data_IF_432190336230
#
_entry.id   IF_432190336230
#
_cell.length_a   1.000
_cell.length_b   1.000
_cell.length_c   1.000
_cell.angle_alpha   90.00
_cell.angle_beta   90.00
_cell.angle_gamma   90.00
#
_symmetry.space_group_name_H-M   'P 1'
#
loop_
_entity.id
_entity.type
_entity.pdbx_description
1 polymer ?
#
# COMPACT_ATOMS: atom_id res chain seq x y z
N UNK A 1 -8.63 -6.14 12.98
CA UNK A 1 -8.58 -4.65 13.28
C UNK A 1 -7.09 -3.53 13.26
N UNK A 2 -6.26 -4.44 13.21
CA UNK A 2 -4.59 -3.73 12.96
C UNK A 2 -4.97 -3.14 11.62
N UNK A 3 -4.62 -4.62 10.28
CA UNK A 3 -4.81 -4.30 9.22
C UNK A 3 -5.43 -3.26 9.08
N UNK A 4 -6.57 -2.74 9.30
CA UNK A 4 -7.79 -1.88 8.97
C UNK A 4 -7.00 -0.95 9.00
N UNK A 5 -6.44 -0.19 10.49
CA UNK A 5 -6.34 0.73 11.02
C UNK A 5 -4.79 1.17 10.11
N UNK A 6 -3.77 -0.28 10.03
CA UNK A 6 -2.84 0.52 9.50
C UNK A 6 -3.17 1.07 7.85
N UNK A 7 -3.94 0.11 7.19
CA UNK A 7 -4.64 0.88 5.74
C UNK A 7 -5.17 1.82 6.05
N UNK A 8 -5.68 2.41 6.91
CA UNK A 8 -6.59 3.70 7.02
C UNK A 8 -5.44 4.70 6.91
N UNK A 9 -4.21 4.26 7.90
CA UNK A 9 -3.15 5.07 7.95
C UNK A 9 -2.34 5.36 6.64
N UNK A 10 -2.27 4.44 5.75
CA UNK A 10 -1.63 4.44 4.55
C UNK A 10 -2.31 5.57 3.90
N UNK A 11 -3.78 5.01 3.80
CA UNK A 11 -4.50 5.75 2.28
C UNK A 11 -4.41 7.60 2.77
N UNK A 12 -4.48 7.13 4.02
CA UNK A 12 -4.61 9.08 5.12
C UNK A 12 -2.92 9.49 4.43
N UNK A 13 -2.34 8.98 5.13
CA UNK A 13 -0.58 9.58 3.83
C UNK A 13 -0.67 9.65 2.44
N UNK A 14 -0.93 8.91 1.94
CA UNK A 14 -1.48 9.04 0.40
C UNK A 14 -2.10 10.23 0.09
N UNK A 15 -2.99 10.46 0.73
CA UNK A 15 -4.23 11.68 0.50
C UNK A 15 -3.45 13.03 1.05
N UNK A 16 -2.77 12.73 1.93
CA UNK A 16 -1.62 14.18 2.07
C UNK A 16 -0.83 13.73 0.98
N UNK A 17 0.34 13.36 0.53
CA UNK A 17 1.02 12.97 0.05
C UNK A 17 0.90 14.10 -1.57
N UNK A 18 -0.47 12.98 -2.14
CA UNK A 18 -0.81 14.10 -3.15
C UNK A 18 -1.52 15.13 -3.18
N UNK A 19 -2.14 15.80 -1.57
CA UNK A 19 -2.26 17.27 -1.88
C UNK A 19 -0.68 18.48 -1.51
N UNK A 20 0.66 17.46 -0.75
CA UNK A 20 1.28 18.44 -0.96
C UNK A 20 2.33 18.62 -1.84
N UNK A 21 2.59 17.14 -2.34
CA UNK A 21 3.08 16.94 -3.84
C UNK A 21 2.92 17.62 -5.40
N UNK A 22 1.41 17.38 -5.23
CA UNK A 22 0.58 17.73 -6.73
C UNK A 22 0.69 16.65 -7.22
N UNK A 23 1.16 15.07 -7.21
CA UNK A 23 1.43 13.82 -7.30
C UNK A 23 0.21 13.17 -8.35
N UNK A 24 0.02 12.07 -8.64
CA UNK A 24 -1.33 11.59 -9.21
C UNK A 24 -1.11 9.95 -8.73
N UNK A 25 -0.18 9.58 -8.34
CA UNK A 25 -0.59 7.85 -8.13
C UNK A 25 -1.38 7.95 -6.88
N UNK A 26 -2.91 8.06 -7.05
CA UNK A 26 -3.92 7.55 -6.36
C UNK A 26 -4.26 5.30 -6.08
N UNK A 27 -3.77 5.15 -5.28
CA UNK A 27 -4.04 3.70 -5.50
C UNK A 27 -5.54 3.14 -5.49
N UNK A 28 -6.76 4.15 -4.74
CA UNK A 28 -7.92 3.55 -5.15
C UNK A 28 -8.36 3.54 -6.49
N UNK A 29 -7.59 4.58 -6.96
CA UNK A 29 -7.94 4.45 -8.72
C UNK A 29 -7.25 3.31 -8.98
N UNK A 30 -6.00 3.10 -8.82
CA UNK A 30 -5.12 2.01 -9.30
C UNK A 30 -5.64 0.45 -9.18
N UNK A 31 -6.21 -0.19 -7.78
CA UNK A 31 -7.47 -1.09 -7.25
C UNK A 31 -8.68 -1.19 -8.20
N UNK A 32 -9.35 -0.02 -8.00
CA UNK A 32 -10.81 -0.07 -8.45
C UNK A 32 -10.70 0.89 -10.25
N UNK A 33 -9.92 1.24 -10.99
CA UNK A 33 -9.58 1.06 -11.86
C UNK A 33 -9.55 0.08 -13.14
N UNK A 34 -9.34 -0.96 -12.53
CA UNK A 34 -9.29 -1.98 -13.21
C UNK A 34 -10.68 -3.22 -13.20
N UNK A 35 -11.94 -2.58 -12.28
CA UNK A 35 -13.48 -2.70 -12.65
C UNK A 35 -14.13 -1.79 -12.79
N UNK A 36 -14.09 -0.72 -13.22
CA UNK A 36 -14.74 0.26 -13.41
C UNK A 36 -13.97 1.37 -14.37
N UNK A 37 -14.80 2.51 -15.16
CA UNK A 37 -14.52 3.36 -15.70
C UNK A 37 -14.89 5.08 -14.94
N UNK A 38 -16.42 4.18 -14.01
CA UNK A 38 -16.81 5.50 -13.19
C UNK A 38 -15.64 6.12 -12.01
N UNK A 39 -14.91 7.33 -12.03
CA UNK A 39 -14.35 7.64 -11.15
C UNK A 39 -14.67 7.51 -10.02
N UNK A 40 -16.04 7.84 -9.72
CA UNK A 40 -16.57 7.63 -8.21
C UNK A 40 -16.42 6.44 -7.53
N UNK A 41 -16.69 5.51 -8.39
CA UNK A 41 -16.62 4.09 -8.09
C UNK A 41 -15.49 3.59 -8.00
N UNK A 42 -14.29 3.84 -8.85
CA UNK A 42 -13.12 3.62 -8.41
C UNK A 42 -12.50 3.76 -7.41
N UNK A 43 -12.47 4.59 -6.65
CA UNK A 43 -12.29 5.25 -5.65
C UNK A 43 -12.73 4.63 -4.45
N UNK A 44 -14.28 4.23 -4.75
CA UNK A 44 -15.26 3.28 -3.50
C UNK A 44 -14.59 2.19 -3.38
N UNK A 45 -14.64 1.47 -4.72
CA UNK A 45 -14.00 -0.30 -4.68
C UNK A 45 -12.58 -0.11 -4.78
N UNK A 46 -11.87 0.74 -4.78
CA UNK A 46 -10.20 0.43 -5.18
C UNK A 46 -10.01 0.76 -3.10
N UNK A 47 -10.84 1.88 -1.90
CA UNK A 47 -10.59 1.51 -0.93
C UNK A 47 -11.18 0.44 -0.21
N UNK A 48 -12.05 0.09 -0.81
CA UNK A 48 -12.35 -1.09 -0.23
C UNK A 48 -11.34 -2.50 -0.61
N UNK A 49 -11.02 -2.56 -2.11
CA UNK A 49 -9.55 -3.86 -2.06
C UNK A 49 -8.62 -3.25 -1.61
N UNK A 50 -8.58 -2.03 -1.75
CA UNK A 50 -6.74 -1.70 -0.89
C UNK A 50 -7.25 -2.20 0.62
N UNK A 51 -7.92 -1.76 1.29
CA UNK A 51 -8.27 -2.04 2.69
C UNK A 51 -8.26 -3.42 2.99
N UNK A 52 -8.88 -4.24 2.09
CA UNK A 52 -8.89 -6.01 2.28
C UNK A 52 -7.25 -6.27 1.65
N UNK A 53 -6.72 -5.99 1.29
CA UNK A 53 -5.25 -6.07 0.67
C UNK A 53 -4.30 -5.94 2.65
N UNK A 54 -4.49 -4.97 2.64
CA UNK A 54 -3.87 -4.44 4.10
C UNK A 54 -4.44 -5.24 5.38
N UNK A 55 -5.53 -5.79 5.22
CA UNK A 55 -5.88 -6.98 6.09
C UNK A 55 -5.12 -8.05 6.29
N UNK A 56 -5.23 -8.77 4.88
CA UNK A 56 -4.27 -9.93 4.59
C UNK A 56 -2.91 -9.54 4.85
N UNK A 57 -2.23 -8.51 4.56
CA UNK A 57 -1.24 -8.20 4.62
C UNK A 57 -0.58 -8.34 6.23
N UNK A 58 -1.14 -8.10 6.96
CA UNK A 58 -1.53 -8.03 8.35
C UNK A 58 -1.53 -9.28 8.77
N UNK A 59 -2.39 -10.35 8.12
CA UNK A 59 -2.53 -11.63 8.41
C UNK A 59 -1.16 -12.14 8.00
N UNK A 60 -0.79 -11.98 7.33
CA UNK A 60 0.92 -12.59 6.62
C UNK A 60 1.97 -11.88 7.58
N UNK A 61 1.85 -10.56 8.33
CA UNK A 61 2.85 -10.29 9.00
C UNK A 61 2.65 -11.22 10.33
N UNK A 62 1.48 -11.71 10.63
CA UNK A 62 1.24 -12.20 11.89
C UNK A 62 2.30 -13.85 11.58
N UNK A 63 2.27 -14.13 10.40
CA UNK A 63 2.51 -15.76 9.89
C UNK A 63 3.98 -15.47 9.91
N UNK A 64 4.61 -14.13 9.44
CA UNK A 64 6.00 -13.74 9.22
C UNK A 64 6.81 -13.37 10.63
N UNK A 65 6.22 -12.45 11.48
CA UNK A 65 6.58 -12.06 12.83
C UNK A 65 7.62 -12.94 13.46
N UNK A 66 7.45 -14.34 13.48
CA UNK A 66 8.20 -15.34 14.48
C UNK A 66 9.78 -15.24 13.89
N UNK A 67 9.89 -14.87 12.84
CA UNK A 67 11.22 -15.25 11.66
C UNK A 67 11.75 -14.04 11.50
N UNK A 68 11.09 -12.83 11.48
CA UNK A 68 11.64 -11.50 11.90
C UNK A 68 13.11 -11.27 12.71
N UNK A 69 13.89 -10.40 12.33
CA UNK A 69 14.81 -9.55 13.64
C UNK A 69 13.98 -9.87 15.09
N UNK A 70 14.36 -9.93 16.02
CA UNK A 70 14.09 -8.88 17.13
C UNK A 70 13.83 -7.82 17.58
N UNK A 71 13.30 -7.13 16.83
CA UNK A 71 13.47 -5.32 16.71
C UNK A 71 11.88 -4.86 17.70
N UNK A 72 11.68 -3.64 18.02
CA UNK A 72 10.67 -3.63 18.64
C UNK A 72 9.31 -3.48 17.32
N UNK A 73 8.34 -3.76 18.14
CA UNK A 73 7.50 -3.69 17.47
C UNK A 73 7.20 -2.65 15.94
N UNK A 74 7.27 -1.44 16.17
CA UNK A 74 6.97 -0.85 15.08
C UNK A 74 8.36 -0.77 13.74
N UNK A 75 9.64 -0.94 14.95
CA UNK A 75 10.68 -1.74 13.13
C UNK A 75 10.72 -2.56 12.96
N UNK A 76 10.14 -4.06 13.29
CA UNK A 76 9.59 -5.18 12.46
C UNK A 76 8.75 -5.06 12.08
N UNK A 77 7.36 -4.37 11.72
CA UNK A 77 6.00 -3.55 10.88
C UNK A 77 7.10 -3.17 9.85
N UNK A 78 7.81 -2.27 10.05
CA UNK A 78 8.73 -1.05 9.31
C UNK A 78 9.17 -2.40 8.02
N UNK A 79 10.34 -2.87 8.41
CA UNK A 79 11.13 -3.91 8.30
C UNK A 79 9.91 -4.87 6.74
N UNK A 80 9.02 -5.34 7.67
CA UNK A 80 8.18 -6.43 6.96
C UNK A 80 7.28 -5.70 5.79
N UNK A 81 6.68 -4.23 5.79
CA UNK A 81 6.00 -3.44 4.75
C UNK A 81 7.32 -2.98 3.94
N UNK A 82 8.18 -2.38 4.16
CA UNK A 82 9.32 -2.35 3.45
C UNK A 82 9.88 -3.16 2.59
N UNK A 83 9.97 -4.39 2.96
CA UNK A 83 10.76 -5.96 2.81
C UNK A 83 9.41 -6.21 1.32
N UNK A 84 7.91 -6.16 1.27
CA UNK A 84 6.95 -6.59 0.67
C UNK A 84 7.12 -5.63 -0.30
N UNK A 85 6.86 -3.88 -0.39
CA UNK A 85 6.97 -3.28 -1.22
C UNK A 85 8.47 -3.71 -2.11
N UNK A 86 9.19 -3.60 -1.10
CA UNK A 86 10.76 -3.91 -2.08
C UNK A 86 10.37 -5.49 -2.89
N UNK A 87 10.37 -6.23 -2.52
CA UNK A 87 10.26 -7.37 -3.14
C UNK A 87 8.88 -7.86 -4.66
N UNK A 88 7.98 -6.89 -4.45
CA UNK A 88 6.72 -6.60 -5.01
C UNK A 88 7.23 -5.81 -6.27
N UNK A 89 8.30 -5.20 -5.96
CA UNK A 89 8.21 -3.53 -7.08
C UNK A 89 8.75 -3.99 -8.17
N UNK A 90 9.28 -5.28 -8.64
CA UNK A 90 10.07 -5.99 -9.89
C UNK A 90 8.81 -5.96 -10.73
N UNK A 91 7.70 -6.64 -10.67
CA UNK A 91 6.05 -6.49 -10.88
C UNK A 91 5.67 -5.42 -11.70
N UNK A 92 5.88 -4.19 -11.02
CA UNK A 92 5.15 -3.13 -11.29
C UNK A 92 4.87 -2.61 -12.60
N UNK A 93 6.11 -2.27 -13.23
CA UNK A 93 6.15 -2.25 -14.58
C UNK A 93 5.48 -3.39 -15.52
N UNK A 94 5.34 -4.40 -15.30
CA UNK A 94 4.33 -5.33 -16.12
C UNK A 94 3.00 -4.52 -15.63
N UNK A 95 3.02 -4.15 -14.81
CA UNK A 95 1.28 -3.96 -13.80
C UNK A 95 0.84 -2.50 -14.26
N UNK A 96 1.95 -1.72 -14.86
CA UNK A 96 1.98 -0.52 -15.10
C UNK A 96 1.45 -0.04 -16.60
N UNK A 97 1.81 -1.59 -17.68
CA UNK A 97 1.87 -1.87 -18.66
C UNK A 97 0.54 -2.14 -19.14
N UNK A 98 -0.28 -2.98 -18.22
CA UNK A 98 -1.09 -3.46 -18.13
C UNK A 98 -2.82 -3.05 -18.20
N UNK A 99 -2.43 -1.87 -16.94
CA UNK A 99 -3.82 -1.44 -16.20
C UNK A 99 -4.05 -0.33 -17.33
N UNK A 100 -5.43 -0.19 -16.87
CA UNK A 100 -6.60 0.38 -17.87
C UNK A 100 -6.46 1.93 -17.80
N UNK A 101 -6.02 2.37 -16.90
CA UNK A 101 -6.12 3.88 -16.01
C UNK A 101 -4.51 4.49 -16.59
N UNK A 102 -3.72 3.58 -16.44
CA UNK A 102 -2.28 4.01 -17.22
C UNK A 102 -2.47 4.35 -18.84
N UNK A 103 -3.01 3.58 -19.06
CA UNK A 103 -2.93 3.77 -20.42
C UNK A 103 -4.07 4.93 -21.16
N UNK A 104 -4.80 5.23 -20.60
CA UNK A 104 -5.87 6.23 -20.60
C UNK A 104 -5.23 7.33 -19.95
N UNK A 105 -4.41 7.34 -19.33
CA UNK A 105 -3.60 8.76 -18.97
C UNK A 105 -4.45 9.03 -17.49
N UNK A 106 -5.08 8.43 -17.28
CA UNK A 106 -5.77 8.43 -15.23
C UNK A 106 -4.77 8.41 -14.49
N UNK A 107 -3.77 7.99 -14.72
CA UNK A 107 -2.77 7.45 -13.74
C UNK A 107 -1.25 7.95 -14.62
N UNK A 108 -0.80 7.66 -13.91
CA UNK A 108 0.63 7.79 -14.15
C UNK A 108 1.80 6.83 -14.69
N UNK A 109 2.43 6.63 -15.39
CA UNK A 109 3.09 5.65 -15.58
C UNK A 109 4.23 5.08 -13.91
N UNK A 110 3.36 3.62 -13.95
CA UNK A 110 4.00 3.27 -12.32
C UNK A 110 5.87 2.50 -13.00
N UNK A 111 6.06 2.04 -11.68
CA UNK A 111 7.51 1.61 -11.95
C UNK A 111 8.76 2.43 -12.10
N UNK A 112 8.12 3.78 -11.65
CA UNK A 112 9.45 5.08 -11.80
C UNK A 112 9.99 4.99 -10.40
N UNK A 113 11.13 5.51 -10.27
CA UNK A 113 11.46 5.47 -9.10
C UNK A 113 11.17 6.60 -8.25
N UNK A 114 10.29 7.45 -8.85
CA UNK A 114 9.41 8.54 -7.88
C UNK A 114 8.00 7.80 -7.48
N UNK A 115 7.40 6.92 -8.05
CA UNK A 115 6.54 5.93 -7.57
C UNK A 115 7.29 4.71 -6.45
N UNK A 116 8.36 4.23 -6.44
CA UNK A 116 8.87 3.83 -5.70
C UNK A 116 9.31 4.40 -4.26
N UNK A 117 9.44 5.85 -4.24
CA UNK A 117 9.54 6.61 -2.98
C UNK A 117 8.56 6.95 -2.10
N UNK A 118 7.29 7.35 -2.81
CA UNK A 118 5.84 7.37 -2.89
C UNK A 118 5.33 6.00 -2.17
N UNK A 119 5.69 5.06 -2.58
CA UNK A 119 5.16 3.81 -1.60
C UNK A 119 5.87 3.37 -0.66
N UNK A 120 7.44 3.54 -0.81
CA UNK A 120 8.25 3.74 0.50
C UNK A 120 7.59 3.99 1.47
N UNK A 121 7.27 5.55 1.53
CA UNK A 121 6.99 6.66 2.73
C UNK A 121 5.53 6.07 2.85
N UNK A 122 4.68 5.65 2.18
CA UNK A 122 3.55 4.74 2.48
C UNK A 122 3.05 3.41 3.20
N UNK A 123 4.07 2.75 2.39
CA UNK A 123 4.30 1.07 3.49
C UNK A 123 5.27 1.64 4.73
N UNK A 124 5.88 2.40 4.77
CA UNK A 124 6.71 2.90 6.05
C UNK A 124 5.56 2.99 7.49
N UNK A 125 4.58 4.41 6.72
CA UNK A 125 3.43 4.53 7.66
C UNK A 125 2.49 3.36 8.55
N UNK A 126 2.62 2.35 7.02
CA UNK A 126 1.23 1.21 7.26
C UNK A 126 2.12 0.49 8.04
N UNK A 127 3.41 0.04 7.97
CA UNK A 127 4.47 -1.11 9.10
C UNK A 127 4.42 -0.52 10.39
N UNK A 128 4.95 0.85 10.30
CA UNK A 128 4.87 1.21 11.96
C UNK A 128 3.37 1.44 12.51
N UNK A 129 2.66 1.31 12.02
CA UNK A 129 1.20 1.26 12.85
C UNK A 129 0.64 -0.16 13.03
N UNK A 130 1.31 -1.16 11.82
CA UNK A 130 1.21 -2.46 12.00
C UNK A 130 2.19 -2.82 13.20
N UNK A 131 3.15 -2.99 13.22
CA UNK A 131 3.76 -3.39 14.13
C UNK A 131 3.46 -2.64 15.66
N UNK A 132 3.51 -1.25 15.49
CA UNK A 132 3.03 -0.80 16.83
C UNK A 132 1.52 -0.99 17.55
N UNK A 133 0.27 -1.78 16.88
CA UNK A 133 -0.69 -2.16 17.02
C UNK A 133 -0.73 -3.91 17.37
N UNK A 134 0.11 -4.43 16.47
CA UNK A 134 0.49 -5.95 16.31
C UNK A 134 0.71 -6.27 17.87
N UNK A 135 -0.26 -6.89 18.51
CA UNK A 135 0.29 -7.58 19.64
C UNK A 135 0.25 -9.23 19.63
N UNK A 136 1.99 -9.53 19.84
CA UNK A 136 1.93 -11.41 20.29
C UNK A 136 1.45 -11.78 20.93
N UNK A 137 0.69 -12.92 20.32
CA UNK A 137 -0.26 -14.16 21.14
C UNK A 137 1.66 -14.47 21.93
N UNK A 138 1.39 -14.73 23.22
CA UNK A 138 2.34 -15.21 23.86
C UNK A 138 1.72 -16.99 23.84
#
# INVERSE_FOLDING_TARGET
MTGTVASTAYLLAMLLDMRLTGNRYDDRILWGGYLTDDRTLQKTLGTAIHTSLGIVLAGAYGMAAPFLPKLPGPWRGLLFAEGENTLLFPLVPLMSALHPEVRRGGLPRLGTVEFFLLEAVRHAIYGLVLGTLWRDRE
#
